data_IF_862980945085
#
_entry.id   IF_862980945085
#
_cell.length_a   1.000
_cell.length_b   1.000
_cell.length_c   1.000
_cell.angle_alpha   90.00
_cell.angle_beta   90.00
_cell.angle_gamma   90.00
#
_symmetry.space_group_name_H-M   'P 1'
#
loop_
_entity.id
_entity.type
_entity.pdbx_description
1 polymer ?
#
# COMPACT_ATOMS: atom_id res chain seq x y z
N UNK A 1 15.05 4.76 9.66
CA UNK A 1 14.58 6.52 9.48
C UNK A 1 14.51 7.01 8.22
N UNK A 2 14.03 7.54 7.33
CA UNK A 2 14.25 8.14 6.02
C UNK A 2 15.32 9.22 6.24
N UNK A 3 15.97 8.71 4.71
CA UNK A 3 17.50 9.86 4.61
C UNK A 3 16.82 11.16 4.49
N UNK A 4 17.96 11.64 5.78
CA UNK A 4 18.10 13.13 5.75
C UNK A 4 17.68 14.13 4.51
N UNK A 5 18.39 13.68 3.47
CA UNK A 5 18.53 14.28 2.23
C UNK A 5 17.24 14.16 1.61
N UNK A 6 16.42 12.97 1.40
CA UNK A 6 14.83 13.05 1.26
C UNK A 6 13.78 13.58 1.75
N UNK A 7 13.75 13.62 3.30
CA UNK A 7 13.04 14.25 4.26
C UNK A 7 13.32 16.05 3.56
N UNK A 8 14.89 16.55 3.76
CA UNK A 8 14.89 17.95 2.77
C UNK A 8 14.00 18.49 1.79
N UNK A 9 14.35 17.25 0.78
CA UNK A 9 13.68 17.45 -0.53
C UNK A 9 12.60 17.47 -0.18
N UNK A 10 11.71 16.39 0.05
CA UNK A 10 10.38 16.46 0.90
C UNK A 10 9.63 17.94 1.11
N UNK A 11 10.46 17.94 2.25
CA UNK A 11 10.21 19.36 2.85
C UNK A 11 9.86 20.93 2.14
N UNK A 12 10.71 20.71 0.86
CA UNK A 12 11.42 21.94 0.03
C UNK A 12 10.40 21.42 -0.85
N UNK A 13 9.88 20.76 -1.57
CA UNK A 13 8.69 20.74 -2.35
C UNK A 13 7.60 20.71 -2.18
N UNK A 14 6.52 20.37 -0.54
CA UNK A 14 5.55 20.83 0.02
C UNK A 14 5.62 22.27 0.35
N UNK A 15 6.95 23.09 1.05
CA UNK A 15 6.86 24.48 1.20
C UNK A 15 6.70 25.27 -0.21
N UNK A 16 6.87 24.71 -1.20
CA UNK A 16 6.30 25.17 -2.55
C UNK A 16 4.84 24.88 -2.93
N UNK A 17 4.55 23.60 -2.88
CA UNK A 17 3.36 23.59 -3.02
C UNK A 17 2.17 23.59 -2.10
N UNK A 18 2.26 24.14 -1.11
CA UNK A 18 1.96 24.64 0.16
C UNK A 18 1.60 26.40 -0.28
N UNK A 19 2.49 27.08 -1.04
CA UNK A 19 2.44 28.32 -1.36
C UNK A 19 1.29 28.24 -2.54
N UNK A 20 1.76 27.42 -3.41
CA UNK A 20 0.76 27.53 -4.56
C UNK A 20 -0.38 27.05 -4.53
N UNK A 21 -1.10 25.62 -3.76
CA UNK A 21 -2.30 25.21 -3.11
C UNK A 21 -2.93 24.88 -4.74
N UNK A 22 -2.01 24.65 -6.12
CA UNK A 22 -3.24 24.56 -7.46
C UNK A 22 -3.99 23.08 -6.78
N UNK A 23 -3.52 22.33 -6.23
CA UNK A 23 -4.02 20.53 -6.26
C UNK A 23 -4.68 20.74 -5.38
N UNK A 24 -5.46 21.77 -4.54
CA UNK A 24 -6.06 21.63 -3.50
C UNK A 24 -7.16 20.52 -3.24
N UNK A 25 -7.45 20.04 -4.26
CA UNK A 25 -9.12 19.18 -4.32
C UNK A 25 -8.02 17.54 -5.11
N UNK A 26 -7.13 17.50 -5.38
CA UNK A 26 -7.04 16.47 -5.96
C UNK A 26 -6.81 15.28 -5.45
N UNK A 27 -5.91 14.74 -3.87
CA UNK A 27 -6.48 13.96 -3.44
C UNK A 27 -6.48 14.58 -1.44
N UNK A 28 -6.42 13.28 -1.25
CA UNK A 28 -5.82 13.64 0.86
C UNK A 28 -4.48 13.90 1.52
N UNK A 29 -3.38 14.20 0.27
CA UNK A 29 -2.44 14.53 0.71
C UNK A 29 -2.51 16.63 1.01
N UNK A 30 -3.11 16.82 0.03
CA UNK A 30 -3.28 18.85 0.08
C UNK A 30 -3.50 19.12 1.15
N UNK A 31 -4.96 18.77 1.39
CA UNK A 31 -5.71 18.93 2.28
C UNK A 31 -4.77 19.25 4.16
N UNK A 32 -4.56 17.85 3.87
CA UNK A 32 -3.73 17.71 5.33
C UNK A 32 -2.10 17.98 5.43
N UNK A 33 -1.89 18.57 3.92
CA UNK A 33 -0.65 19.32 4.37
C UNK A 33 -1.06 20.69 4.89
N UNK A 34 -1.70 21.24 4.45
CA UNK A 34 -2.28 22.56 4.48
C UNK A 34 -2.58 23.29 5.75
N UNK A 35 -2.78 22.03 6.59
CA UNK A 35 -3.09 22.14 8.13
C UNK A 35 -1.87 22.29 8.95
N UNK A 36 -0.47 22.66 8.18
CA UNK A 36 0.74 22.54 8.76
C UNK A 36 1.71 23.92 7.92
N UNK A 37 2.17 24.60 8.80
CA UNK A 37 3.00 25.43 8.70
C UNK A 37 4.29 25.20 8.14
N UNK A 38 4.66 24.13 8.93
CA UNK A 38 5.64 23.57 8.59
C UNK A 38 6.29 22.24 8.60
N UNK A 39 7.30 21.92 8.36
CA UNK A 39 7.27 20.03 8.23
C UNK A 39 8.30 19.31 8.90
N UNK A 40 8.03 18.77 9.93
CA UNK A 40 8.46 17.89 10.72
C UNK A 40 8.74 16.73 9.78
N UNK A 41 9.83 15.20 10.00
CA UNK A 41 10.45 14.54 9.73
C UNK A 41 8.62 13.68 9.71
N UNK A 42 8.32 13.69 10.82
CA UNK A 42 7.25 13.01 10.88
C UNK A 42 5.76 13.31 10.23
N UNK A 43 5.42 14.41 9.67
CA UNK A 43 4.63 15.22 8.81
C UNK A 43 4.71 14.50 7.68
N UNK A 44 6.09 14.53 6.96
CA UNK A 44 6.46 13.75 6.12
C UNK A 44 6.22 12.74 5.65
N UNK A 45 6.69 12.03 6.66
CA UNK A 45 6.32 10.54 6.70
C UNK A 45 4.59 10.27 6.67
N UNK A 46 3.93 11.00 7.34
CA UNK A 46 2.83 10.43 7.34
C UNK A 46 2.08 11.30 5.90
N UNK A 47 2.58 12.59 5.38
CA UNK A 47 2.19 12.49 3.78
C UNK A 47 2.50 11.66 2.70
N UNK A 48 3.75 11.21 2.99
CA UNK A 48 3.80 10.63 1.93
C UNK A 48 3.38 9.16 1.93
N UNK A 49 3.18 8.59 3.19
CA UNK A 49 2.27 6.98 3.44
C UNK A 49 1.12 7.55 2.65
N UNK A 50 0.69 8.80 2.93
CA UNK A 50 -0.99 9.33 2.54
C UNK A 50 -1.37 9.27 0.90
N UNK A 51 0.20 9.47 0.53
CA UNK A 51 0.08 9.57 -1.26
C UNK A 51 -0.47 8.11 -1.83
N UNK A 52 -1.32 8.51 -2.92
CA UNK A 52 -1.62 6.97 -4.00
C UNK A 52 -0.83 6.62 -4.96
N UNK A 53 0.24 7.64 -5.34
CA UNK A 53 0.99 8.12 -6.50
C UNK A 53 0.45 8.03 -7.79
N UNK A 54 -0.73 8.96 -7.96
CA UNK A 54 -1.96 8.52 -9.13
C UNK A 54 -1.32 9.32 -10.12
N UNK A 55 -0.15 10.62 -9.56
CA UNK A 55 0.12 11.39 -10.64
C UNK A 55 -0.25 12.50 -11.14
N UNK A 56 -1.33 12.51 -10.53
CA UNK A 56 -2.62 13.73 -11.34
C UNK A 56 -1.95 15.03 -11.22
N UNK A 57 -1.26 15.44 -9.51
CA UNK A 57 -0.68 16.28 -9.22
C UNK A 57 0.72 16.87 -10.19
N UNK A 58 1.51 15.86 -10.39
CA UNK A 58 2.82 16.05 -11.27
C UNK A 58 2.64 16.49 -12.54
N UNK A 59 0.80 15.71 -13.62
CA UNK A 59 1.04 16.41 -14.77
C UNK A 59 0.12 17.34 -14.78
N UNK A 60 -0.05 17.92 -13.64
CA UNK A 60 -0.96 19.39 -13.65
C UNK A 60 0.00 20.21 -12.98
N UNK A 61 1.27 20.28 -12.61
CA UNK A 61 2.24 21.29 -12.08
C UNK A 61 2.81 22.13 -13.08
N UNK A 62 2.63 23.37 -12.42
CA UNK A 62 3.19 24.09 -13.93
C UNK A 62 4.94 24.57 -13.14
N UNK A 63 4.97 23.85 -12.19
CA UNK A 63 6.72 23.90 -11.44
C UNK A 63 7.36 22.35 -11.63
N UNK A 64 6.51 21.70 -12.38
CA UNK A 64 7.05 20.00 -12.74
C UNK A 64 8.42 20.44 -13.63
N UNK A 65 9.48 19.85 -14.03
CA UNK A 65 10.64 19.78 -15.24
C UNK A 65 9.52 19.96 -16.39
N UNK A 66 10.45 20.85 -17.20
CA UNK A 66 11.80 21.71 -16.92
C UNK A 66 11.62 22.68 -15.74
N UNK A 67 10.90 22.89 -15.45
CA UNK A 67 10.99 24.45 -14.37
C UNK A 67 11.99 24.30 -13.68
N UNK A 68 12.71 25.02 -13.37
CA UNK A 68 13.51 25.15 -12.18
C UNK A 68 13.29 24.80 -10.67
N UNK A 69 12.24 24.85 -10.59
CA UNK A 69 11.91 24.27 -9.15
C UNK A 69 11.67 22.69 -8.97
N UNK A 70 11.73 22.05 -10.26
CA UNK A 70 11.89 20.44 -10.74
C UNK A 70 10.91 20.14 -9.73
N UNK A 71 9.59 20.17 -9.18
CA UNK A 71 8.54 19.79 -8.35
C UNK A 71 7.93 18.61 -9.10
N UNK A 72 8.20 16.71 -7.98
CA UNK A 72 7.91 16.17 -8.43
C UNK A 72 7.33 15.10 -7.02
N UNK A 73 6.26 15.75 -6.57
CA UNK A 73 6.19 15.34 -5.06
C UNK A 73 5.78 13.41 -5.08
N UNK A 74 5.35 13.00 -6.38
CA UNK A 74 4.71 11.38 -6.42
C UNK A 74 6.28 10.73 -6.34
N UNK A 75 7.45 11.31 -6.77
CA UNK A 75 8.41 10.59 -6.94
C UNK A 75 9.32 10.42 -5.47
N UNK A 76 8.95 11.96 -4.87
CA UNK A 76 10.08 11.89 -3.60
C UNK A 76 9.25 10.77 -2.69
N UNK A 77 8.01 11.01 -2.45
CA UNK A 77 6.81 10.58 -1.20
C UNK A 77 7.19 9.20 -1.70
N UNK A 78 7.13 8.29 -3.25
CA UNK A 78 7.58 7.12 -3.45
C UNK A 78 8.66 6.91 -2.83
N UNK A 79 9.46 7.60 -3.14
CA UNK A 79 11.01 7.05 -2.25
C UNK A 79 11.01 7.09 -0.61
N UNK A 80 10.33 8.07 0.13
CA UNK A 80 10.21 7.90 1.23
C UNK A 80 9.28 6.67 1.58
N UNK A 81 8.26 6.76 1.19
CA UNK A 81 7.26 4.79 1.29
C UNK A 81 8.17 3.80 1.55
N UNK A 82 9.34 3.94 0.24
CA UNK A 82 10.06 2.56 0.37
C UNK A 82 10.82 2.27 2.02
N UNK A 83 11.10 3.41 1.89
CA UNK A 83 11.82 3.54 3.80
C UNK A 83 10.95 3.46 4.66
N UNK A 84 10.27 4.11 4.33
CA UNK A 84 9.22 3.79 5.12
C UNK A 84 8.57 2.24 5.64
N UNK A 85 8.06 2.19 4.82
CA UNK A 85 8.05 0.50 4.59
C UNK A 85 8.75 -0.25 5.42
N UNK A 86 10.28 -0.20 4.79
CA UNK A 86 11.12 -0.65 5.56
C UNK A 86 11.41 -0.63 7.23
N UNK A 87 10.67 0.35 7.31
CA UNK A 87 11.02 0.49 8.66
C UNK A 87 10.31 0.19 9.64
N UNK A 88 8.75 0.77 9.01
CA UNK A 88 7.73 0.03 9.72
C UNK A 88 7.37 -2.35 9.66
N UNK A 89 8.08 -2.34 8.29
CA UNK A 89 8.42 -3.85 8.56
C UNK A 89 8.79 -4.67 9.57
N UNK A 90 8.06 -5.69 9.94
CA UNK A 90 8.63 -6.56 11.20
C UNK A 90 8.72 -7.70 10.52
N UNK A 91 9.64 -8.80 10.74
CA UNK A 91 10.69 -8.69 11.29
C UNK A 91 11.82 -7.74 10.40
N UNK A 92 12.92 -7.38 10.94
CA UNK A 92 13.28 -6.63 10.71
C UNK A 92 14.43 -6.97 9.31
N UNK A 93 14.30 -8.86 9.89
CA UNK A 93 15.13 -9.22 8.51
C UNK A 93 15.00 -9.61 7.25
N UNK A 94 13.50 -9.79 7.59
CA UNK A 94 12.76 -10.00 5.93
C UNK A 94 12.37 -8.42 5.42
N UNK A 95 12.13 -7.20 5.92
CA UNK A 95 12.13 -6.11 5.38
C UNK A 95 13.17 -5.73 4.05
N UNK A 96 14.37 -6.61 4.86
CA UNK A 96 15.70 -6.60 3.41
C UNK A 96 15.53 -7.07 2.15
N UNK A 97 14.41 -8.19 2.59
CA UNK A 97 13.87 -8.43 1.22
C UNK A 97 13.24 -7.85 0.15
N UNK A 98 12.42 -6.43 0.88
CA UNK A 98 11.99 -5.61 -0.51
C UNK A 98 13.24 -4.69 -1.24
N UNK A 99 14.65 -4.99 -1.03
CA UNK A 99 15.47 -4.25 -2.07
C UNK A 99 15.85 -4.92 -2.04
N UNK A 100 15.65 -6.49 -2.70
CA UNK A 100 16.36 -7.16 -3.72
C UNK A 100 14.99 -7.12 -5.18
N UNK A 101 13.55 -6.29 -5.18
CA UNK A 101 13.31 -5.97 -5.91
C UNK A 101 12.50 -7.58 -6.81
N UNK A 102 12.48 -8.22 -7.36
CA UNK A 102 11.99 -9.53 -8.18
C UNK A 102 12.50 -10.25 -7.42
N UNK A 103 13.88 -10.87 -7.08
CA UNK A 103 14.75 -11.97 -6.56
C UNK A 103 13.91 -11.55 -5.02
N UNK A 104 13.37 -10.65 -4.35
CA UNK A 104 12.70 -10.74 -2.92
C UNK A 104 11.30 -11.40 -3.00
N UNK A 105 10.45 -11.06 -4.10
CA UNK A 105 9.24 -11.64 -4.48
C UNK A 105 9.69 -13.30 -4.69
N UNK A 106 10.31 -13.68 -5.73
CA UNK A 106 10.56 -14.97 -6.42
C UNK A 106 11.53 -15.85 -5.40
N UNK A 107 12.00 -15.65 -4.67
CA UNK A 107 12.64 -16.36 -4.33
C UNK A 107 11.90 -17.03 -2.72
N UNK A 108 11.39 -15.72 -1.72
CA UNK A 108 10.16 -16.41 -1.37
C UNK A 108 9.09 -17.53 -1.72
N UNK A 109 8.45 -17.26 -2.91
CA UNK A 109 7.53 -17.91 -3.34
C UNK A 109 7.85 -19.10 -3.88
N UNK A 110 8.57 -19.51 -4.54
CA UNK A 110 9.48 -20.78 -4.65
C UNK A 110 9.75 -21.42 -3.88
N UNK A 111 10.32 -21.15 -2.49
CA UNK A 111 10.81 -21.90 -1.42
C UNK A 111 8.97 -21.88 -0.75
N UNK A 112 7.76 -21.42 -0.60
CA UNK A 112 6.80 -21.70 -0.62
C UNK A 112 6.44 -22.82 -1.57
N UNK A 113 6.39 -22.69 -2.76
CA UNK A 113 5.81 -23.40 -3.51
C UNK A 113 6.67 -25.32 -3.20
N UNK A 114 7.58 -25.50 -3.29
CA UNK A 114 8.86 -26.08 -2.80
C UNK A 114 8.26 -26.82 -1.70
N UNK A 115 7.67 -25.80 -0.02
CA UNK A 115 7.42 -26.70 0.81
C UNK A 115 6.53 -27.38 0.58
N UNK A 116 5.42 -26.34 0.18
CA UNK A 116 3.71 -27.25 -0.32
C UNK A 116 3.95 -28.72 -1.08
N UNK A 117 5.21 -28.97 -2.09
CA UNK A 117 5.21 -29.83 -2.76
C UNK A 117 6.03 -31.17 -1.77
N UNK A 118 7.02 -30.65 -0.98
CA UNK A 118 7.71 -31.21 0.06
C UNK A 118 7.14 -32.04 0.68
N UNK A 119 5.28 -31.33 1.60
CA UNK A 119 4.51 -32.00 2.39
C UNK A 119 3.40 -32.53 1.43
N UNK A 120 3.27 -32.54 0.18
CA UNK A 120 2.49 -33.50 -0.46
C UNK A 120 3.30 -34.59 -0.85
N UNK A 121 4.34 -34.60 -0.96
CA UNK A 121 5.19 -36.26 -1.31
C UNK A 121 5.65 -37.07 0.17
N UNK A 122 5.90 -36.28 0.84
CA UNK A 122 6.03 -36.62 2.67
C UNK A 122 4.96 -37.43 3.00
N UNK A 123 3.68 -36.68 3.12
CA UNK A 123 2.36 -37.25 3.24
C UNK A 123 1.91 -38.27 2.84
N UNK A 124 1.95 -37.80 1.25
CA UNK A 124 1.16 -39.36 0.35
C UNK A 124 2.00 -39.73 -0.32
N UNK A 125 3.19 -39.36 -0.58
CA UNK A 125 4.06 -40.24 -1.71
C UNK A 125 4.59 -39.73 -3.29
N UNK A 126 5.19 -40.07 -3.88
CA UNK A 126 5.26 -39.94 -5.48
C UNK A 126 4.29 -40.40 -6.21
N UNK A 127 3.48 -41.25 -5.69
CA UNK A 127 2.53 -41.68 -6.95
C UNK A 127 0.99 -40.65 -6.49
N UNK A 128 1.18 -39.59 -6.00
CA UNK A 128 -0.15 -38.92 -6.04
C UNK A 128 -0.14 -37.68 -7.02
N UNK A 129 1.46 -37.20 -7.20
CA UNK A 129 1.83 -36.48 -8.39
C UNK A 129 1.36 -37.00 -10.01
N UNK A 130 1.52 -38.30 -10.07
CA UNK A 130 1.55 -39.35 -11.11
C UNK A 130 0.36 -39.71 -11.34
N UNK A 131 -0.33 -39.90 -10.58
CA UNK A 131 -1.88 -40.56 -10.80
C UNK A 131 -2.88 -40.31 -11.22
N UNK A 132 -3.69 -40.10 -12.32
CA UNK A 132 -5.01 -39.51 -12.27
C UNK A 132 -6.23 -40.03 -11.51
N UNK A 133 -6.36 -39.40 -10.28
CA UNK A 133 -7.79 -39.72 -9.10
C UNK A 133 -8.85 -38.74 -9.83
N UNK A 134 -9.54 -39.08 -10.77
CA UNK A 134 -11.44 -38.71 -10.93
C UNK A 134 -12.25 -38.52 -10.47
N UNK A 135 -11.93 -39.18 -9.23
CA UNK A 135 -13.14 -38.85 -8.26
C UNK A 135 -13.60 -37.97 -7.45
N UNK A 136 -14.58 -38.02 -6.62
CA UNK A 136 -15.31 -36.57 -6.28
C UNK A 136 -13.96 -36.43 -4.87
N UNK A 137 -13.80 -35.13 -4.83
CA UNK A 137 -13.01 -34.77 -3.76
C UNK A 137 -11.61 -35.25 -4.30
N UNK A 138 -11.21 -35.41 -5.29
CA UNK A 138 -9.32 -36.05 -5.61
C UNK A 138 -8.44 -35.20 -5.07
N UNK A 139 -8.93 -33.60 -5.00
CA UNK A 139 -7.82 -32.62 -4.57
C UNK A 139 -7.78 -32.61 -3.35
N UNK A 140 -8.78 -33.07 -2.17
CA UNK A 140 -8.40 -33.40 -0.81
C UNK A 140 -7.63 -34.56 -0.59
N UNK A 141 -7.94 -35.77 -1.80
CA UNK A 141 -7.23 -36.76 -1.77
C UNK A 141 -5.43 -36.79 -1.32
N UNK A 142 -5.22 -35.70 -2.22
CA UNK A 142 -3.77 -35.35 -2.55
C UNK A 142 -3.45 -34.53 -1.83
N UNK A 143 -3.80 -33.43 -1.12
CA UNK A 143 -3.55 -32.20 -0.22
C UNK A 143 -4.74 -32.27 1.08
N UNK A 144 -4.49 -32.99 1.77
CA UNK A 144 -5.54 -32.84 3.15
C UNK A 144 -6.01 -31.53 3.33
N UNK A 145 -7.43 -31.38 3.61
CA UNK A 145 -7.76 -29.85 4.21
C UNK A 145 -7.25 -29.19 5.44
N UNK A 146 -6.81 -30.09 6.72
CA UNK A 146 -6.12 -29.72 7.10
C UNK A 146 -4.29 -28.83 7.20
N UNK A 147 -3.65 -29.96 6.04
CA UNK A 147 -2.87 -29.61 5.68
C UNK A 147 -2.37 -28.39 4.96
N UNK A 148 -3.77 -27.66 4.40
CA UNK A 148 -4.02 -26.37 3.91
C UNK A 148 -4.53 -25.79 4.84
N UNK A 149 -5.23 -25.11 5.50
CA UNK A 149 -6.33 -24.82 6.16
C UNK A 149 -5.41 -24.18 7.51
N UNK A 150 -4.31 -24.88 8.24
CA UNK A 150 -4.09 -25.05 9.28
C UNK A 150 -2.49 -23.80 9.25
N UNK A 151 -1.34 -24.18 7.82
CA UNK A 151 -1.02 -23.63 7.34
C UNK A 151 -1.13 -22.24 7.04
N UNK A 152 -2.12 -21.80 5.96
CA UNK A 152 -2.80 -20.62 5.65
C UNK A 152 -3.57 -19.97 7.08
N UNK A 153 -3.88 -20.28 7.92
CA UNK A 153 -4.73 -19.75 9.12
C UNK A 153 -3.03 -19.06 10.44
N UNK A 154 -2.18 -19.57 10.46
CA UNK A 154 -0.89 -19.03 10.86
C UNK A 154 -0.59 -18.39 9.97
N UNK A 155 -0.25 -18.35 8.89
CA UNK A 155 0.27 -17.39 7.70
C UNK A 155 -0.59 -15.64 8.25
N UNK A 156 -2.19 -16.23 8.09
CA UNK A 156 -2.94 -15.02 8.01
C UNK A 156 -3.03 -14.16 9.83
N UNK A 157 -2.99 -14.79 10.26
CA UNK A 157 -2.50 -14.57 12.10
C UNK A 157 -1.11 -14.09 11.71
N UNK A 158 -0.26 -14.34 11.58
CA UNK A 158 1.10 -13.87 12.09
C UNK A 158 1.09 -12.46 11.02
N UNK A 159 0.78 -12.47 9.92
CA UNK A 159 0.52 -11.09 8.27
C UNK A 159 -0.13 -10.48 9.13
N UNK A 160 -1.72 -10.60 10.15
CA UNK A 160 -2.30 -9.62 10.68
C UNK A 160 -1.53 -8.78 11.91
N UNK A 161 -0.71 -9.89 12.66
CA UNK A 161 -0.47 -9.24 13.56
C UNK A 161 0.94 -8.49 13.28
N UNK A 162 1.96 -9.00 11.89
CA UNK A 162 2.81 -7.80 11.62
C UNK A 162 2.53 -6.10 10.81
N UNK A 163 0.98 -6.52 10.22
CA UNK A 163 0.16 -5.16 9.85
C UNK A 163 -0.43 -4.33 11.62
N UNK A 164 -1.10 -5.26 12.22
CA UNK A 164 -0.82 -4.79 13.16
C UNK A 164 0.50 -3.42 14.27
N UNK A 165 1.29 -4.30 14.11
CA UNK A 165 2.49 -4.15 14.99
C UNK A 165 2.66 -2.80 14.12
N UNK A 166 2.98 -2.92 12.62
CA UNK A 166 3.66 -2.04 11.72
C UNK A 166 2.55 -0.60 11.76
N UNK A 167 1.50 -0.87 11.62
CA UNK A 167 0.38 0.54 12.03
C UNK A 167 0.56 0.76 13.28
N UNK A 168 0.44 0.58 14.17
CA UNK A 168 0.22 1.34 15.74
C UNK A 168 1.66 1.81 15.67
N UNK A 169 3.15 1.30 15.24
CA UNK A 169 4.26 2.06 15.24
C UNK A 169 3.99 3.20 14.52
N UNK A 170 3.91 2.93 13.44
CA UNK A 170 3.86 4.24 12.07
C UNK A 170 2.83 5.22 12.98
N UNK A 171 1.97 4.90 13.49
CA UNK A 171 0.73 5.94 14.21
C UNK A 171 0.94 6.49 14.99
N UNK A 172 1.65 6.24 16.21
CA UNK A 172 2.65 6.56 17.37
C UNK A 172 3.40 7.77 16.61
N UNK A 173 4.58 6.73 15.63
CA UNK A 173 5.27 7.99 14.88
C UNK A 173 5.20 9.20 14.51
N UNK A 174 3.89 9.03 14.03
CA UNK A 174 3.09 10.15 13.22
C UNK A 174 2.34 11.42 14.15
N UNK A 175 2.54 11.10 15.54
CA UNK A 175 1.70 11.59 15.96
C UNK A 175 0.46 11.25 16.19
N UNK A 176 -0.13 10.24 16.16
CA UNK A 176 -1.38 9.81 16.31
C UNK A 176 -1.55 9.50 17.92
N UNK A 177 -2.70 9.64 18.01
CA UNK A 177 -3.42 9.23 20.20
C UNK A 177 -4.35 7.87 19.37
N UNK A 178 -4.27 7.50 20.55
CA UNK A 178 -5.40 6.38 21.02
C UNK A 178 -6.97 6.89 20.70
N UNK A 179 -7.07 8.03 21.35
CA UNK A 179 -8.34 9.06 21.55
C UNK A 179 -9.29 9.21 19.90
N UNK A 180 -8.30 9.65 19.01
CA UNK A 180 -8.37 9.61 17.57
C UNK A 180 -9.29 8.12 17.08
N UNK A 181 -8.76 7.30 17.62
CA UNK A 181 -9.26 5.84 17.00
C UNK A 181 -11.20 5.85 17.42
N UNK A 182 -10.98 6.74 18.57
CA UNK A 182 -12.27 6.13 19.55
C UNK A 182 -13.70 7.14 18.87
N UNK A 183 -12.90 8.43 18.42
CA UNK A 183 -14.08 9.60 17.52
C UNK A 183 -14.86 8.83 16.48
N UNK A 184 -15.54 8.38 16.60
CA UNK A 184 -16.70 7.49 15.70
C UNK A 184 -17.15 8.67 14.59
N UNK A 185 -17.01 9.97 14.14
CA UNK A 185 -17.53 10.95 13.11
C UNK A 185 -15.94 11.16 12.12
N UNK A 186 -14.90 10.64 12.97
CA UNK A 186 -14.12 11.25 12.31
C UNK A 186 -13.50 9.37 11.53
N UNK A 187 -13.95 8.28 11.95
CA UNK A 187 -14.18 6.99 11.81
C UNK A 187 -15.02 7.03 10.61
N UNK A 188 -15.92 7.37 10.87
CA UNK A 188 -16.97 7.42 9.61
C UNK A 188 -16.62 7.93 8.30
N UNK A 189 -16.19 9.06 8.60
CA UNK A 189 -15.88 10.17 7.48
C UNK A 189 -14.68 9.44 6.60
N UNK A 190 -13.80 8.52 7.16
CA UNK A 190 -12.29 8.10 6.65
C UNK A 190 -13.35 6.44 5.89
N UNK A 191 -14.15 6.07 6.70
CA UNK A 191 -14.43 5.27 6.13
C UNK A 191 -15.53 5.38 4.81
N UNK A 192 -16.27 6.30 4.92
CA UNK A 192 -16.84 6.68 3.65
C UNK A 192 -16.12 6.97 2.13
N UNK A 193 -15.10 7.87 2.91
CA UNK A 193 -13.83 8.34 1.93
C UNK A 193 -13.41 6.69 1.47
N UNK A 194 -13.04 6.07 2.04
CA UNK A 194 -12.06 4.83 1.41
C UNK A 194 -12.80 4.41 0.51
N UNK A 195 -14.68 3.82 1.09
CA UNK A 195 -15.52 2.71 0.67
C UNK A 195 -15.96 3.73 -0.53
N UNK A 196 -16.11 5.09 -0.87
CA UNK A 196 -16.24 5.81 -2.36
C UNK A 196 -15.19 5.56 -3.17
N UNK A 197 -13.85 5.53 -2.68
CA UNK A 197 -12.57 6.24 -3.18
C UNK A 197 -13.02 7.65 -3.60
N UNK A 198 -13.28 8.52 -2.38
CA UNK A 198 -13.24 9.58 -3.05
C UNK A 198 -12.58 10.75 -3.45
N UNK A 199 -10.78 10.55 -3.11
CA UNK A 199 -9.61 10.77 -3.21
C UNK A 199 -9.12 10.65 -4.55
N UNK A 200 -9.48 9.58 -5.08
CA UNK A 200 -8.98 8.81 -6.64
C UNK A 200 -10.15 9.70 -8.16
N UNK A 201 -10.88 10.85 -7.18
CA UNK A 201 -12.11 11.88 -8.71
C UNK A 201 -10.95 12.83 -9.08
N UNK A 202 -9.65 12.91 -8.53
CA UNK A 202 -9.22 14.11 -8.96
C UNK A 202 -9.72 15.95 -8.31
N UNK A 203 -10.27 15.89 -7.61
CA UNK A 203 -11.51 17.34 -7.09
C UNK A 203 -12.62 17.09 -7.68
N UNK A 204 -12.97 15.65 -8.56
CA UNK A 204 -14.53 15.59 -8.87
C UNK A 204 -14.41 15.57 -10.77
N UNK A 205 -13.17 16.17 -11.10
CA UNK A 205 -12.88 16.40 -12.56
C UNK A 205 -12.66 15.03 -13.81
N UNK A 206 -11.63 14.33 -12.46
CA UNK A 206 -11.23 13.05 -12.48
C UNK A 206 -9.23 13.04 -12.71
N UNK A 207 -8.94 11.84 -13.00
CA UNK A 207 -7.65 12.13 -13.20
C UNK A 207 -7.04 12.57 -14.37
N UNK A 208 -6.25 13.29 -14.60
CA UNK A 208 -5.27 13.69 -16.10
C UNK A 208 -3.83 12.92 -15.92
N UNK A 209 -3.84 11.53 -16.28
CA UNK A 209 -2.86 10.46 -16.14
C UNK A 209 -3.60 9.82 -17.30
N UNK A 210 -2.90 8.82 -18.22
CA UNK A 210 -1.24 9.61 -19.10
C UNK A 210 -1.24 10.68 -19.59
N UNK A 211 -2.43 11.73 -20.04
CA UNK A 211 -2.58 12.76 -20.47
C UNK A 211 -3.08 13.74 -19.95
N UNK A 212 -3.28 15.10 -20.71
CA UNK A 212 -3.62 16.09 -20.29
C UNK A 212 -5.19 15.85 -19.84
N UNK A 213 -6.02 14.75 -20.64
CA UNK A 213 -7.41 14.87 -20.50
C UNK A 213 -8.27 14.40 -19.06
N UNK A 214 -8.99 14.81 -18.39
CA UNK A 214 -9.74 14.43 -17.42
C UNK A 214 -10.46 13.29 -17.50
N UNK A 215 -10.41 12.10 -17.06
CA UNK A 215 -10.96 11.19 -16.99
C UNK A 215 -11.45 10.72 -15.59
N UNK A 216 -12.56 9.90 -15.26
CA UNK A 216 -13.16 8.84 -14.12
C UNK A 216 -13.02 7.36 -14.34
N UNK A 217 -12.37 7.21 -15.35
CA UNK A 217 -11.92 5.65 -15.96
C UNK A 217 -11.17 4.84 -14.62
N UNK A 218 -10.23 5.52 -14.12
CA UNK A 218 -9.13 4.92 -13.40
C UNK A 218 -10.19 4.58 -11.76
N UNK A 219 -10.62 5.82 -11.37
CA UNK A 219 -11.84 5.44 -10.09
C UNK A 219 -12.54 4.36 -10.56
N UNK A 220 -13.24 4.32 -11.50
CA UNK A 220 -14.40 3.06 -11.84
C UNK A 220 -13.62 1.78 -12.01
N UNK A 221 -12.44 1.82 -12.49
CA UNK A 221 -11.81 0.78 -12.88
C UNK A 221 -11.70 0.31 -11.35
N UNK A 222 -10.81 0.89 -10.48
CA UNK A 222 -10.34 0.92 -9.04
C UNK A 222 -11.86 0.39 -7.90
N UNK A 223 -12.65 0.94 -8.38
CA UNK A 223 -14.14 0.43 -8.22
C UNK A 223 -14.32 -0.91 -7.97
N UNK A 224 -13.86 -1.63 -9.84
CA UNK A 224 -14.47 -2.64 -9.65
C UNK A 224 -13.52 -4.04 -8.82
N UNK A 225 -12.08 -3.30 -8.92
CA UNK A 225 -10.92 -4.34 -8.40
C UNK A 225 -11.53 -4.09 -6.81
N UNK A 226 -11.61 -3.12 -6.03
CA UNK A 226 -11.83 -2.92 -4.80
C UNK A 226 -12.80 -3.98 -4.04
N UNK A 227 -14.65 -3.66 -5.30
CA UNK A 227 -15.64 -4.49 -4.31
C UNK A 227 -15.50 -6.08 -4.67
N UNK A 228 -14.58 -6.03 -5.96
CA UNK A 228 -14.66 -7.55 -6.43
C UNK A 228 -13.73 -8.19 -5.08
N UNK A 229 -12.38 -7.28 -4.97
CA UNK A 229 -11.98 -8.10 -3.74
C UNK A 229 -12.67 -8.91 -2.75
N UNK A 230 -13.50 -7.51 -2.21
CA UNK A 230 -13.71 -7.55 -0.75
C UNK A 230 -15.40 -8.58 -1.06
N UNK A 231 -15.54 -8.72 -2.16
CA UNK A 231 -16.97 -9.65 -2.16
C UNK A 231 -15.81 -11.20 -2.07
N UNK A 232 -14.33 -11.23 -2.92
CA UNK A 232 -14.01 -12.56 -3.02
C UNK A 232 -13.42 -13.21 -0.94
N UNK A 233 -13.38 -11.86 -0.43
CA UNK A 233 -13.04 -12.13 0.86
C UNK A 233 -14.09 -12.30 1.34
N UNK A 234 -15.12 -12.17 1.20
CA UNK A 234 -16.56 -12.33 2.23
C UNK A 234 -16.74 -14.11 1.56
N UNK A 235 -16.83 -14.56 0.60
CA UNK A 235 -17.61 -15.94 0.05
C UNK A 235 -16.42 -16.87 0.78
#
# INVERSE_FOLDING_TARGET
MPSAERLKEAGRQLVICNACRYCEGYCAVFPAMERRRSFAPADLTYLANLCFDCRGCFYACQYAPPHEFAVNVPKIFAELRTETYREYGWPRLLSGLYRRGLVGALVPSAIGVAIVLFLVLLLRGPGVLLEVDAREGAFYRAIPYEAMVVPALLLSVYGLALFLIGTVRFWRDTGGRIGDLLDARAFARAARDAFTLRYLGGGGDGCNYPDAAFSSERRWLHHLVFYGFLLDLAS
#
